data_IF_845347377440
#
_entry.id   IF_845347377440
#
_cell.length_a   1.000
_cell.length_b   1.000
_cell.length_c   1.000
_cell.angle_alpha   90.00
_cell.angle_beta   90.00
_cell.angle_gamma   90.00
#
_symmetry.space_group_name_H-M   'P 1'
#
loop_
_entity.id
_entity.type
_entity.pdbx_description
1 polymer ?
#
# COMPACT_ATOMS: atom_id res chain seq x y z
N UNK A 1 -21.69 5.69 14.32
CA UNK A 1 -19.99 6.32 13.83
C UNK A 1 -19.36 5.16 13.81
N UNK A 2 -19.00 4.65 12.55
CA UNK A 2 -18.52 3.24 11.86
C UNK A 2 -16.76 3.33 12.07
N UNK A 3 -16.52 4.36 12.25
CA UNK A 3 -14.69 4.90 12.77
C UNK A 3 -14.54 4.18 13.68
N UNK A 4 -14.58 4.21 14.73
CA UNK A 4 -14.70 3.59 16.44
C UNK A 4 -14.30 2.26 16.71
N UNK A 5 -15.94 1.69 15.84
CA UNK A 5 -15.81 0.31 16.12
C UNK A 5 -15.25 -0.89 15.20
N UNK A 6 -14.18 -0.49 14.06
CA UNK A 6 -13.69 -1.25 13.65
C UNK A 6 -11.71 -1.06 13.11
N UNK A 7 -11.22 0.02 14.22
CA UNK A 7 -9.69 0.09 14.01
C UNK A 7 -9.57 0.09 12.76
N UNK A 8 -10.43 0.94 12.24
CA UNK A 8 -10.17 1.41 10.51
C UNK A 8 -9.19 2.87 10.77
N UNK A 9 -8.02 2.86 9.89
CA UNK A 9 -7.36 4.14 9.92
C UNK A 9 -7.38 4.78 8.63
N UNK A 10 -7.37 6.48 8.21
CA UNK A 10 -7.46 6.75 6.80
C UNK A 10 -5.80 7.48 6.75
N UNK A 11 -6.42 6.78 5.19
CA UNK A 11 -4.87 6.64 4.13
C UNK A 11 -4.81 7.45 3.27
N UNK A 12 -4.40 8.51 2.82
CA UNK A 12 -4.27 9.18 1.93
C UNK A 12 -3.54 8.07 0.57
N UNK A 13 -4.52 8.07 -0.65
CA UNK A 13 -4.10 7.40 -1.67
C UNK A 13 -3.49 8.18 -2.36
N UNK A 14 -4.68 9.31 -3.09
CA UNK A 14 -3.82 9.85 -4.44
C UNK A 14 -4.08 11.14 -3.93
N UNK A 15 -3.21 12.37 -4.26
CA UNK A 15 -3.52 13.56 -4.56
C UNK A 15 -3.73 13.72 -6.34
N UNK A 16 -4.62 14.73 -6.44
CA UNK A 16 -4.94 15.27 -7.73
C UNK A 16 -5.11 16.25 -8.06
N UNK A 17 -5.11 17.21 -8.66
CA UNK A 17 -5.58 18.29 -9.06
C UNK A 17 -6.32 18.18 -9.87
N UNK A 18 -7.87 19.18 -10.21
CA UNK A 18 -9.02 19.29 -10.61
C UNK A 18 -9.39 20.61 -10.91
N UNK A 19 -9.38 20.99 -11.72
CA UNK A 19 -9.04 22.40 -11.87
C UNK A 19 -8.35 23.46 -11.06
N UNK A 20 -8.69 24.09 -10.03
CA UNK A 20 -7.82 24.97 -9.28
C UNK A 20 -7.73 24.27 -7.72
N UNK A 21 -8.27 23.39 -7.89
CA UNK A 21 -8.57 22.47 -6.16
C UNK A 21 -7.81 21.29 -6.70
N UNK A 22 -7.23 21.41 -5.25
CA UNK A 22 -6.19 19.85 -4.66
C UNK A 22 -7.27 19.02 -4.32
N UNK A 23 -7.51 17.76 -4.80
CA UNK A 23 -8.32 16.82 -4.14
C UNK A 23 -7.30 15.58 -3.69
N UNK A 24 -7.75 15.32 -2.44
CA UNK A 24 -7.19 14.01 -1.64
C UNK A 24 -8.05 12.93 -1.72
N UNK A 25 -8.21 11.89 -2.35
CA UNK A 25 -8.41 10.52 -2.61
C UNK A 25 -8.23 9.61 -0.87
N UNK A 26 -8.97 9.73 -0.30
CA UNK A 26 -8.70 9.08 0.96
C UNK A 26 -9.35 7.89 0.84
N UNK A 27 -9.04 6.56 1.59
CA UNK A 27 -9.18 5.16 2.01
C UNK A 27 -8.84 5.06 3.33
N UNK A 28 -10.21 4.00 3.70
CA UNK A 28 -10.32 3.21 5.26
C UNK A 28 -9.33 1.78 4.98
N UNK A 29 -7.99 1.86 5.47
CA UNK A 29 -7.02 0.99 5.65
C UNK A 29 -7.52 0.01 7.02
N UNK A 30 -7.29 -0.93 6.86
CA UNK A 30 -7.12 -1.30 8.22
C UNK A 30 -5.13 -2.25 8.20
N UNK A 31 -4.71 -1.71 9.60
CA UNK A 31 -3.02 -1.51 9.13
C UNK A 31 -2.88 -3.32 9.28
N UNK A 32 -1.88 -4.30 8.33
CA UNK A 32 -1.51 -5.78 8.73
C UNK A 32 -0.70 -6.16 9.77
N UNK A 33 -0.99 -6.90 10.45
CA UNK A 33 -0.61 -7.57 11.73
C UNK A 33 0.90 -7.41 11.21
N UNK A 34 1.88 -7.19 12.29
CA UNK A 34 3.16 -7.78 11.97
C UNK A 34 3.84 -9.08 11.01
N UNK A 35 2.99 -9.77 11.93
CA UNK A 35 3.36 -10.98 11.07
C UNK A 35 2.81 -11.08 9.76
N UNK A 36 1.73 -10.58 9.36
CA UNK A 36 1.40 -10.33 7.65
C UNK A 36 2.46 -9.15 7.15
N UNK A 37 3.08 -8.53 7.86
CA UNK A 37 4.14 -7.72 7.16
C UNK A 37 5.41 -8.55 6.78
N UNK A 38 5.90 -9.17 7.79
CA UNK A 38 6.88 -10.14 7.53
C UNK A 38 7.00 -11.19 6.58
N UNK A 39 5.71 -12.11 6.21
CA UNK A 39 5.24 -12.48 4.90
C UNK A 39 5.36 -11.44 3.83
N UNK A 40 4.57 -10.38 3.85
CA UNK A 40 4.69 -9.59 2.87
C UNK A 40 5.57 -8.83 2.01
N UNK A 41 6.66 -8.72 3.10
CA UNK A 41 7.96 -8.21 3.07
C UNK A 41 9.14 -9.49 2.43
N UNK A 42 9.19 -10.43 2.79
CA UNK A 42 9.46 -11.42 1.61
C UNK A 42 9.38 -11.84 0.78
N UNK A 43 7.75 -11.92 0.82
CA UNK A 43 7.34 -11.99 -0.79
C UNK A 43 7.67 -10.89 -1.88
N UNK A 44 8.11 -9.84 -1.31
CA UNK A 44 8.29 -8.57 -2.34
C UNK A 44 9.82 -8.54 -2.36
N UNK A 45 10.71 -9.06 -1.68
CA UNK A 45 12.14 -9.59 -1.46
C UNK A 45 12.34 -10.54 -2.67
N UNK A 46 11.40 -11.83 -3.13
CA UNK A 46 11.32 -12.60 -3.34
C UNK A 46 11.07 -12.28 -4.97
N UNK A 47 10.23 -11.47 -5.09
CA UNK A 47 9.71 -11.25 -6.76
C UNK A 47 10.57 -9.95 -7.32
N UNK A 48 11.53 -9.39 -6.47
CA UNK A 48 12.56 -8.79 -6.97
C UNK A 48 13.55 -8.88 -7.21
N UNK A 49 14.03 -10.05 -6.63
CA UNK A 49 15.24 -11.26 -7.12
C UNK A 49 15.12 -11.45 -8.23
N UNK A 50 13.80 -12.15 -8.36
CA UNK A 50 13.24 -13.01 -9.45
C UNK A 50 13.23 -12.01 -10.83
N UNK A 51 12.45 -10.61 -10.48
CA UNK A 51 12.41 -9.73 -11.63
C UNK A 51 14.21 -9.34 -12.15
N UNK A 52 15.05 -8.93 -11.15
CA UNK A 52 16.56 -9.05 -11.41
C UNK A 52 17.37 -10.07 -12.38
N UNK A 53 16.97 -11.18 -11.70
CA UNK A 53 17.53 -12.24 -12.81
C UNK A 53 16.85 -12.31 -13.85
N UNK A 54 16.14 -12.62 -14.36
CA UNK A 54 15.35 -12.37 -15.31
C UNK A 54 15.56 -11.00 -16.22
N UNK A 55 16.13 -9.96 -15.71
CA UNK A 55 16.11 -8.79 -16.90
C UNK A 55 18.47 -9.22 -16.58
N UNK A 56 18.97 -9.67 -15.79
CA UNK A 56 20.27 -10.12 -16.43
C UNK A 56 20.69 -11.30 -17.12
N UNK A 57 20.16 -11.73 -17.50
CA UNK A 57 19.55 -13.09 -18.30
C UNK A 57 19.30 -13.18 -19.90
N UNK A 58 18.69 -11.70 -20.27
CA UNK A 58 17.70 -11.26 -21.06
C UNK A 58 18.84 -10.44 -21.95
#
# INVERSE_FOLDING_TARGET
SKMKARKLHIVPVSIYNKRSLIKVGLALGKLKRQFEKREAIKKKDIKRELEKEFKDKF
#
